data_IF_001974061644
#
_entry.id   IF_001974061644
#
_cell.length_a   1.000
_cell.length_b   1.000
_cell.length_c   1.000
_cell.angle_alpha   90.00
_cell.angle_beta   90.00
_cell.angle_gamma   90.00
#
_symmetry.space_group_name_H-M   'P 1'
#
loop_
_entity.id
_entity.type
_entity.pdbx_description
1 polymer ?
#
# COMPACT_ATOMS: atom_id res chain seq x y z
N UNK A 1 0.18 1.45 11.50
CA UNK A 1 0.43 1.81 9.97
C UNK A 1 -0.06 3.21 10.05
N UNK A 2 0.31 4.33 9.21
CA UNK A 2 -0.12 5.89 9.56
C UNK A 2 -1.17 6.19 9.65
N UNK A 3 -2.28 5.29 8.28
CA UNK A 3 -3.45 5.86 8.12
C UNK A 3 -4.39 5.25 9.31
N UNK A 4 -4.12 3.87 9.15
CA UNK A 4 -4.95 3.85 10.48
C UNK A 4 -4.96 4.19 11.90
N UNK A 5 -3.66 4.44 12.51
CA UNK A 5 -3.17 5.06 13.09
C UNK A 5 -3.90 6.43 13.45
N UNK A 6 -3.92 7.33 12.71
CA UNK A 6 -4.38 8.92 12.30
C UNK A 6 -5.76 8.88 12.75
N UNK A 7 -6.25 7.94 12.13
CA UNK A 7 -8.12 7.46 12.87
C UNK A 7 -8.57 5.84 13.24
N UNK A 8 -8.70 5.75 14.19
CA UNK A 8 -8.53 4.36 14.71
C UNK A 8 -10.13 3.61 14.12
N UNK A 9 -11.08 5.03 14.48
CA UNK A 9 -12.73 4.79 14.61
C UNK A 9 -12.88 4.94 13.28
N UNK A 10 -12.39 5.59 12.49
CA UNK A 10 -12.66 5.85 11.04
C UNK A 10 -12.22 4.27 10.51
N UNK A 11 -10.99 3.85 10.93
CA UNK A 11 -10.83 3.04 10.11
C UNK A 11 -11.42 1.50 10.47
N UNK A 12 -11.82 1.51 12.01
CA UNK A 12 -12.95 0.15 12.28
C UNK A 12 -14.22 -0.02 11.96
N UNK A 13 -14.44 1.60 11.29
CA UNK A 13 -15.42 1.42 10.62
C UNK A 13 -15.73 1.08 8.97
N UNK A 14 -14.70 1.36 8.33
CA UNK A 14 -14.44 0.65 7.57
C UNK A 14 -14.10 -0.73 7.12
N UNK A 15 -13.57 -1.00 7.93
CA UNK A 15 -13.67 -2.46 8.52
C UNK A 15 -15.13 -3.31 9.00
N UNK A 16 -15.69 -2.66 9.54
CA UNK A 16 -17.35 -3.30 9.67
C UNK A 16 -17.87 -3.21 8.52
N UNK A 17 -17.97 -2.47 7.36
CA UNK A 17 -18.47 -2.57 6.68
C UNK A 17 -18.62 -3.80 5.58
N UNK A 18 -20.04 -3.72 5.01
CA UNK A 18 -19.98 -5.31 4.12
C UNK A 18 -20.25 -4.52 2.43
N UNK A 19 -18.86 -5.01 2.14
CA UNK A 19 -18.76 -4.32 0.95
C UNK A 19 -18.26 -5.72 -0.14
N UNK A 20 -18.37 -5.40 -1.05
CA UNK A 20 -18.20 -7.41 -2.26
C UNK A 20 -16.71 -7.50 -2.02
N UNK A 21 -15.52 -6.37 -2.17
CA UNK A 21 -14.03 -6.57 -1.63
C UNK A 21 -13.23 -5.66 -1.19
N UNK A 22 -12.78 -5.98 -0.15
CA UNK A 22 -12.67 -5.84 0.91
C UNK A 22 -10.65 -5.90 0.94
N UNK A 23 -9.34 -5.60 0.79
CA UNK A 23 -8.39 -5.37 -0.17
C UNK A 23 -6.88 -4.83 0.94
N UNK A 24 -6.54 -4.77 1.74
CA UNK A 24 -5.55 -4.12 2.67
C UNK A 24 -3.88 -4.53 2.01
N UNK A 25 -3.48 -2.94 1.88
CA UNK A 25 -2.35 -3.30 1.10
C UNK A 25 -1.19 -2.88 2.51
N UNK A 26 -0.79 -3.62 3.74
CA UNK A 26 -0.39 -3.53 4.77
C UNK A 26 1.37 -3.28 4.26
N UNK A 27 2.08 -2.61 5.51
CA UNK A 27 3.31 -2.34 5.40
C UNK A 27 4.38 -3.89 5.27
N UNK A 28 3.74 -5.27 5.48
CA UNK A 28 4.58 -6.03 5.54
C UNK A 28 4.62 -6.47 3.57
N UNK A 29 4.13 -6.06 2.95
CA UNK A 29 4.30 -6.00 1.62
C UNK A 29 4.10 -4.40 0.85
N UNK A 30 3.80 -3.25 0.87
CA UNK A 30 4.09 -2.10 0.62
C UNK A 30 5.83 -1.64 0.98
N UNK A 31 6.43 -1.74 1.84
CA UNK A 31 7.73 -1.34 1.69
C UNK A 31 8.95 -2.34 1.31
N UNK A 32 8.38 -3.58 0.47
CA UNK A 32 8.72 -4.00 -0.52
C UNK A 32 8.94 -3.38 -1.74
N UNK A 33 8.45 -2.61 -2.12
CA UNK A 33 8.00 -1.43 -3.36
C UNK A 33 8.81 -0.14 -3.45
N UNK A 34 10.30 -0.08 -3.41
CA UNK A 34 10.97 0.79 -3.20
C UNK A 34 11.90 1.18 -4.15
N UNK A 35 12.39 2.14 -4.10
CA UNK A 35 13.15 3.27 -5.46
C UNK A 35 14.62 3.72 -5.27
N UNK A 36 15.54 3.73 -5.01
CA UNK A 36 16.02 4.79 -5.23
C UNK A 36 16.52 5.63 -5.61
N UNK A 37 16.64 7.09 -4.61
CA UNK A 37 16.59 7.86 -5.69
C UNK A 37 17.26 8.62 -6.89
N UNK A 38 18.60 7.74 -6.56
CA UNK A 38 19.18 8.07 -8.22
C UNK A 38 18.06 7.41 -9.69
N UNK A 39 17.68 6.47 -9.06
CA UNK A 39 16.77 5.55 -10.21
C UNK A 39 15.40 6.60 -10.08
N UNK A 40 14.79 7.19 -9.39
CA UNK A 40 13.96 7.96 -9.47
C UNK A 40 13.52 9.10 -10.43
N UNK A 41 15.16 10.01 -10.18
CA UNK A 41 15.69 10.81 -11.03
C UNK A 41 16.03 10.30 -12.26
N UNK A 42 16.63 8.96 -12.67
CA UNK A 42 16.73 8.49 -13.63
C UNK A 42 15.63 7.66 -14.87
N UNK A 43 14.28 7.30 -13.92
CA UNK A 43 13.10 7.01 -14.51
C UNK A 43 11.86 8.19 -14.88
N UNK A 44 11.94 9.14 -14.25
CA UNK A 44 11.02 10.14 -13.68
C UNK A 44 11.16 10.92 -14.76
N UNK A 45 10.74 10.86 -16.17
CA UNK A 45 11.28 11.69 -16.91
C UNK A 45 10.14 12.22 -17.94
N UNK A 46 8.87 11.10 -17.72
CA UNK A 46 7.64 11.43 -18.81
C UNK A 46 7.23 12.79 -18.22
N UNK A 47 6.37 13.74 -18.42
CA UNK A 47 5.95 14.88 -18.59
C UNK A 47 5.17 14.99 -16.92
N UNK A 48 4.25 13.94 -16.82
CA UNK A 48 3.33 14.19 -15.76
C UNK A 48 4.21 13.56 -14.56
N UNK A 49 5.69 12.88 -14.53
CA UNK A 49 6.04 12.51 -13.44
C UNK A 49 7.41 13.77 -12.99
N UNK A 50 7.60 14.79 -14.23
CA UNK A 50 8.16 15.75 -13.50
C UNK A 50 7.81 16.52 -12.23
N UNK A 51 6.55 16.57 -12.38
CA UNK A 51 6.33 17.68 -10.87
C UNK A 51 6.42 16.48 -9.40
N UNK A 52 6.42 15.51 -9.74
CA UNK A 52 6.39 13.90 -8.63
C UNK A 52 7.71 13.93 -8.44
N UNK A 53 8.43 13.86 -9.23
CA UNK A 53 10.25 14.22 -9.28
C UNK A 53 10.68 15.63 -8.27
N UNK A 54 10.03 16.55 -8.41
CA UNK A 54 10.34 17.96 -7.79
C UNK A 54 9.87 17.84 -6.60
N UNK A 55 8.76 17.02 -6.05
CA UNK A 55 8.34 16.71 -4.75
C UNK A 55 9.21 15.76 -3.87
N UNK A 56 9.63 14.48 -5.12
CA UNK A 56 10.71 13.87 -4.62
C UNK A 56 12.20 14.05 -4.24
N UNK A 57 12.44 15.24 -4.52
CA UNK A 57 13.59 16.17 -4.19
C UNK A 57 13.58 16.89 -2.80
N UNK A 58 12.45 17.15 -2.35
CA UNK A 58 12.31 17.32 -0.76
C UNK A 58 12.38 16.36 -0.26
N UNK A 59 12.15 15.11 0.07
CA UNK A 59 12.10 14.24 0.31
C UNK A 59 13.59 13.46 0.50
N UNK A 60 13.92 13.71 -0.54
CA UNK A 60 14.95 13.00 -0.70
C UNK A 60 16.43 13.96 -0.08
N UNK A 61 15.93 15.05 0.51
CA UNK A 61 16.89 15.53 1.67
C UNK A 61 16.85 14.85 2.91
N UNK A 62 16.13 14.45 3.13
CA UNK A 62 16.42 13.12 4.38
C UNK A 62 15.93 11.73 4.18
N UNK A 63 16.03 11.25 2.92
CA UNK A 63 15.80 9.34 3.23
C UNK A 63 16.53 9.60 1.37
N UNK A 64 17.34 8.52 1.14
CA UNK A 64 17.69 7.91 0.12
C UNK A 64 17.05 7.51 -0.72
N UNK A 65 15.80 6.34 -0.90
CA UNK A 65 14.94 6.03 -1.50
C UNK A 65 13.14 6.48 -0.89
N UNK A 66 12.44 6.26 -2.25
CA UNK A 66 10.92 6.19 -1.60
C UNK A 66 10.40 4.30 -1.14
N UNK A 67 9.11 4.74 -0.73
CA UNK A 67 8.31 3.31 -0.82
C UNK A 67 7.16 3.51 -1.51
N UNK A 68 6.40 3.09 -2.26
CA UNK A 68 5.14 3.16 -3.57
C UNK A 68 4.21 2.41 -2.29
N UNK A 69 3.73 3.30 -1.60
CA UNK A 69 2.51 2.43 -0.51
C UNK A 69 1.41 2.68 -1.80
N UNK A 70 0.80 3.93 -1.71
CA UNK A 70 -0.46 3.55 -2.44
C UNK A 70 -0.76 3.64 -3.77
N UNK A 71 0.13 3.71 -4.48
CA UNK A 71 0.78 3.11 -6.25
C UNK A 71 0.49 1.85 -6.16
N UNK A 72 1.31 1.07 -4.86
CA UNK A 72 0.99 -0.55 -5.13
C UNK A 72 -0.80 -0.44 -4.89
N UNK A 73 -1.27 -0.28 -4.06
CA UNK A 73 -2.70 -0.38 -4.01
C UNK A 73 -3.55 -0.18 -5.06
N UNK A 74 -3.64 1.44 -6.08
CA UNK A 74 -3.66 1.56 -7.47
C UNK A 74 -3.35 0.29 -8.34
N UNK A 75 -2.37 0.00 -8.34
CA UNK A 75 -1.71 -0.21 -9.54
C UNK A 75 -2.73 -2.41 -9.55
N UNK A 76 -3.13 -2.73 -8.42
CA UNK A 76 -3.44 -3.89 -7.88
C UNK A 76 -4.99 -4.11 -8.53
N UNK A 77 -5.70 -2.77 -8.57
CA UNK A 77 -6.77 -2.89 -9.28
C UNK A 77 -6.77 -3.38 -10.91
N UNK A 78 -5.71 -2.94 -11.63
CA UNK A 78 -5.90 -3.16 -13.27
C UNK A 78 -4.67 -4.27 -13.14
N UNK A 79 -4.30 -4.85 -12.53
CA UNK A 79 -3.30 -6.08 -12.52
C UNK A 79 -3.11 -7.15 -11.29
N UNK A 80 -4.16 -7.89 -11.08
CA UNK A 80 -4.04 -8.55 -9.53
C UNK A 80 -2.89 -9.22 -9.05
N UNK A 81 -2.38 -9.75 -10.16
CA UNK A 81 -0.99 -10.65 -10.09
C UNK A 81 0.50 -9.69 -9.60
N UNK A 82 0.13 -8.63 -9.26
CA UNK A 82 1.31 -8.05 -9.14
C UNK A 82 1.22 -8.51 -7.50
N UNK A 83 0.16 -8.91 -6.92
CA UNK A 83 0.37 -9.25 -5.51
C UNK A 83 -0.45 -10.45 -4.85
N UNK A 84 -0.22 -11.15 -4.57
CA UNK A 84 -1.28 -12.42 -3.70
C UNK A 84 -1.71 -12.13 -2.70
N UNK A 85 -2.88 -12.73 -2.10
CA UNK A 85 -4.30 -12.16 -1.59
C UNK A 85 -4.60 -13.46 -0.46
N UNK A 86 -4.10 -12.95 0.95
CA UNK A 86 -4.81 -14.05 1.95
C UNK A 86 -6.22 -13.33 2.46
N UNK A 87 -7.23 -14.66 2.42
CA UNK A 87 -8.45 -14.28 3.13
C UNK A 87 -8.77 -14.37 4.43
N UNK A 88 -9.45 -13.83 5.39
CA UNK A 88 -9.83 -13.56 6.73
C UNK A 88 -10.34 -12.28 6.97
N UNK A 89 -10.17 -11.86 8.53
CA UNK A 89 -10.91 -11.28 9.10
C UNK A 89 -9.47 -9.79 9.87
N UNK A 90 -10.21 -8.84 9.89
CA UNK A 90 -8.94 -7.72 10.36
C UNK A 90 -10.19 -6.96 11.55
N UNK A 91 -9.39 -6.63 12.44
CA UNK A 91 -9.96 -6.19 13.38
C UNK A 91 -9.29 -5.19 14.28
N UNK A 92 -9.86 -3.91 14.21
CA UNK A 92 -9.18 -2.65 14.51
C UNK A 92 -8.64 -2.30 15.91
N UNK A 93 -7.99 -2.28 16.61
CA UNK A 93 -7.52 -1.74 17.90
C UNK A 93 -8.18 -0.86 18.16
N UNK A 94 -8.70 -0.71 19.45
CA UNK A 94 -9.59 0.85 19.78
C UNK A 94 -9.46 1.01 21.36
N UNK A 95 -9.41 -0.02 22.20
CA UNK A 95 -9.27 -0.30 23.22
C UNK A 95 -8.00 0.47 24.14
N UNK A 96 -6.97 -0.18 23.19
CA UNK A 96 -5.41 0.13 23.96
C UNK A 96 -4.76 1.14 23.22
N UNK A 97 -5.00 2.46 24.49
CA UNK A 97 -4.53 4.04 23.71
C UNK A 97 -2.85 3.63 23.03
N UNK A 98 -2.13 2.74 23.70
CA UNK A 98 -1.05 2.73 22.87
C UNK A 98 -0.82 2.32 21.67
N UNK A 99 -2.05 0.90 20.99
CA UNK A 99 -2.11 0.41 20.50
C UNK A 99 -3.47 0.97 19.50
N UNK A 100 -4.07 1.95 19.46
CA UNK A 100 -4.66 2.42 18.77
C UNK A 100 -4.83 2.38 17.48
N UNK A 101 -5.13 1.69 16.52
CA UNK A 101 -5.53 1.68 15.26
C UNK A 101 -4.52 0.81 14.71
N UNK A 102 -4.20 -0.41 15.68
CA UNK A 102 -3.61 -1.84 15.03
C UNK A 102 -4.24 -2.61 14.45
N UNK A 103 -4.19 -3.10 13.46
CA UNK A 103 -4.59 -4.00 12.89
C UNK A 103 -4.11 -5.72 12.90
N UNK A 104 -5.48 -6.60 13.81
CA UNK A 104 -5.08 -7.34 14.37
C UNK A 104 -5.98 -8.53 13.05
N UNK A 105 -5.07 -9.38 12.04
CA UNK A 105 -5.19 -10.52 11.51
C UNK A 105 -5.82 -11.55 11.98
N UNK A 106 -6.70 -11.86 11.22
CA UNK A 106 -6.75 -13.89 11.47
C UNK A 106 -6.76 -14.13 10.08
N UNK A 107 -6.53 -15.13 9.70
CA UNK A 107 -6.90 -16.16 8.53
C UNK A 107 -8.26 -16.95 8.42
N UNK A 108 -8.97 -16.90 7.68
CA UNK A 108 -10.34 -17.32 7.66
C UNK A 108 -10.67 -17.54 5.98
N UNK A 109 -9.99 -19.08 5.56
CA UNK A 109 -10.88 -18.98 3.98
C UNK A 109 -11.82 -19.38 3.96
N UNK A 110 -12.95 -19.58 4.82
CA UNK A 110 -13.99 -20.23 4.67
C UNK A 110 -15.31 -19.20 4.98
N UNK A 111 -14.88 -17.90 5.52
CA UNK A 111 -15.99 -16.85 5.67
C UNK A 111 -15.41 -15.61 6.11
N UNK A 112 -14.09 -15.49 5.88
CA UNK A 112 -13.07 -14.36 5.82
C UNK A 112 -14.00 -13.23 5.02
N UNK A 113 -13.93 -11.91 5.11
CA UNK A 113 -14.64 -10.43 5.37
C UNK A 113 -13.84 -9.72 3.78
N UNK A 114 -12.34 -9.85 4.72
CA UNK A 114 -11.00 -8.79 4.43
C UNK A 114 -10.27 -10.36 3.53
N UNK A 115 -9.81 -9.23 2.72
CA UNK A 115 -8.31 -9.53 1.94
C UNK A 115 -6.92 -9.02 2.25
N UNK A 116 -6.17 -9.46 2.44
CA UNK A 116 -4.93 -8.78 2.71
C UNK A 116 -4.06 -9.04 1.68
N UNK A 117 -2.83 -8.22 1.00
CA UNK A 117 -1.67 -8.48 0.53
C UNK A 117 -1.02 -9.24 1.06
N UNK A 118 -0.72 -10.40 0.60
CA UNK A 118 0.20 -11.56 1.52
C UNK A 118 2.03 -11.35 0.91
N UNK A 119 1.85 -11.23 -0.36
CA UNK A 119 3.40 -11.40 -1.14
C UNK A 119 3.16 -10.31 -2.22
N UNK A 120 4.32 -9.45 -3.04
CA UNK A 120 4.09 -8.56 -3.88
C UNK A 120 5.18 -9.06 -4.97
N UNK A 121 5.27 -8.79 -6.30
CA UNK A 121 5.59 -8.92 -7.56
C UNK A 121 6.75 -7.71 -7.66
N UNK A 122 7.72 -7.06 -6.97
CA UNK A 122 8.35 -5.42 -7.24
C UNK A 122 8.32 -5.26 -8.76
N UNK A 123 8.78 -6.14 -9.33
CA UNK A 123 9.56 -6.28 -11.06
C UNK A 123 8.26 -5.83 -11.68
N UNK A 124 7.11 -6.74 -11.42
CA UNK A 124 5.81 -6.65 -11.92
C UNK A 124 5.14 -4.96 -11.90
N UNK A 125 5.24 -4.56 -10.70
CA UNK A 125 4.74 -3.36 -10.01
C UNK A 125 5.39 -2.46 -11.13
N UNK A 126 6.74 -1.71 -11.10
CA UNK A 126 7.42 -1.64 -11.95
C UNK A 126 7.30 -1.66 -13.16
N UNK A 127 6.86 -2.71 -13.86
CA UNK A 127 7.04 -2.52 -15.46
C UNK A 127 5.47 -2.32 -15.79
N UNK A 128 4.39 -2.48 -14.42
CA UNK A 128 2.85 -2.08 -14.97
C UNK A 128 2.96 -0.42 -14.88
N UNK A 129 3.46 -0.20 -13.34
CA UNK A 129 3.48 1.23 -12.98
C UNK A 129 4.39 2.60 -14.04
N UNK A 130 5.42 1.98 -14.66
CA UNK A 130 5.98 2.96 -15.60
C UNK A 130 5.70 2.75 -17.21
N UNK A 131 4.15 1.63 -17.27
CA UNK A 131 3.63 1.60 -18.97
C UNK A 131 2.92 2.43 -19.07
N UNK A 132 2.12 3.18 -18.12
CA UNK A 132 1.15 4.22 -17.99
C UNK A 132 1.98 5.87 -18.93
N UNK A 133 2.88 5.87 -18.50
CA UNK A 133 3.69 7.21 -18.04
C UNK A 133 4.35 7.17 -19.68
N UNK A 134 4.26 6.33 -20.59
CA UNK A 134 4.66 6.50 -22.03
C UNK A 134 4.41 8.07 -22.64
#
# INVERSE_FOLDING_TARGET
EWNASCDPHAAAIVYQSTVATHRSHGLDVTRQVRMPASEVQARFQAPLLRPVAAFAEVFFRRRDEITFHDPLAAATIFDESICTFARGNVQVELESRQLAGFMHWQADNATGLHQVADTVDPSRFFAHYFSVFN
#
